data_IF_832344397174
#
_entry.id   IF_832344397174
#
_cell.length_a   1.000
_cell.length_b   1.000
_cell.length_c   1.000
_cell.angle_alpha   90.00
_cell.angle_beta   90.00
_cell.angle_gamma   90.00
#
_symmetry.space_group_name_H-M   'P 1'
#
loop_
_entity.id
_entity.type
_entity.pdbx_description
1 polymer ?
#
# COMPACT_ATOMS: atom_id res chain seq x y z
N UNK A 1 11.75 16.09 15.26
CA UNK A 1 10.47 16.00 14.85
C UNK A 1 10.53 14.48 13.94
N UNK A 2 9.19 14.24 14.42
CA UNK A 2 8.75 12.94 13.61
C UNK A 2 7.49 13.44 13.25
N UNK A 3 6.94 12.28 12.05
CA UNK A 3 5.72 13.02 11.35
C UNK A 3 4.78 11.38 11.63
N UNK A 4 3.95 11.41 12.01
CA UNK A 4 3.05 10.01 12.26
C UNK A 4 2.35 9.45 10.81
N UNK A 5 3.15 9.31 9.78
CA UNK A 5 2.05 8.84 8.48
C UNK A 5 1.15 8.05 8.65
N UNK A 6 2.00 6.97 9.45
CA UNK A 6 0.99 5.19 9.28
C UNK A 6 -0.19 6.30 10.22
N UNK A 7 -0.18 6.75 11.26
CA UNK A 7 -1.13 7.45 12.13
C UNK A 7 -2.04 7.86 11.31
N UNK A 8 -1.56 9.34 10.92
CA UNK A 8 -2.80 9.94 9.58
C UNK A 8 -3.59 9.09 8.35
N UNK A 9 -2.34 8.21 7.81
CA UNK A 9 -3.06 7.40 6.67
C UNK A 9 -4.23 6.32 7.53
N UNK A 10 -4.18 6.06 8.50
CA UNK A 10 -5.16 5.30 9.16
C UNK A 10 -6.09 5.97 10.34
N UNK A 11 -6.08 7.35 10.52
CA UNK A 11 -7.40 7.83 11.28
C UNK A 11 -8.32 8.06 10.92
N UNK A 12 -9.44 7.01 11.90
CA UNK A 12 -10.77 7.15 11.75
C UNK A 12 -11.52 8.45 11.28
N UNK A 13 -11.04 9.59 12.47
CA UNK A 13 -11.09 10.71 12.40
C UNK A 13 -11.20 11.35 11.13
N UNK A 14 -10.43 10.93 10.13
CA UNK A 14 -9.84 11.34 9.10
C UNK A 14 -10.69 10.78 7.52
N UNK A 15 -10.28 9.24 7.95
CA UNK A 15 -11.14 8.23 6.73
C UNK A 15 -12.63 7.72 7.03
N UNK A 16 -12.94 7.53 8.47
CA UNK A 16 -14.08 6.77 8.86
C UNK A 16 -13.42 5.85 9.57
N UNK A 17 -14.02 5.39 10.16
CA UNK A 17 -14.69 3.79 10.74
C UNK A 17 -14.06 3.00 10.16
N UNK A 18 -13.85 3.05 8.77
CA UNK A 18 -13.35 1.68 8.10
C UNK A 18 -12.18 1.98 7.20
N UNK A 19 -10.90 3.08 8.12
CA UNK A 19 -9.78 3.24 7.91
C UNK A 19 -8.86 2.23 7.94
N UNK A 20 -9.06 0.98 8.28
CA UNK A 20 -7.96 -0.19 8.21
C UNK A 20 -8.38 -1.04 7.42
N UNK A 21 -9.66 -1.01 6.43
CA UNK A 21 -9.94 -1.82 5.88
C UNK A 21 -9.33 -1.00 4.21
N UNK A 22 -9.15 -2.38 3.12
CA UNK A 22 -8.65 -1.76 1.88
C UNK A 22 -9.85 -1.66 1.17
N UNK A 23 -10.31 0.11 1.12
CA UNK A 23 -11.06 0.12 0.63
C UNK A 23 -10.90 0.71 -0.90
N UNK A 24 -11.13 0.55 -2.35
CA UNK A 24 -10.17 1.26 -3.08
C UNK A 24 -11.26 2.49 -3.98
N UNK A 25 -12.32 1.83 -3.40
CA UNK A 25 -13.63 2.43 -4.09
C UNK A 25 -13.70 4.04 -3.56
N UNK A 26 -12.96 4.26 -2.05
CA UNK A 26 -12.95 5.76 -1.45
C UNK A 26 -12.62 6.15 -1.98
N UNK A 27 -11.89 6.27 -3.17
CA UNK A 27 -11.17 7.54 -3.78
C UNK A 27 -11.91 8.22 -5.16
N UNK A 28 -13.11 7.58 -5.15
CA UNK A 28 -14.11 8.24 -6.06
C UNK A 28 -15.62 8.86 -5.44
N UNK A 29 -15.61 8.88 -3.77
CA UNK A 29 -15.69 10.22 -2.81
C UNK A 29 -15.16 10.35 -1.67
N UNK A 30 -14.05 10.63 -1.59
CA UNK A 30 -13.15 11.06 -0.28
C UNK A 30 -14.58 11.67 1.19
N UNK A 31 -14.26 11.13 2.16
CA UNK A 31 -14.65 11.82 3.27
C UNK A 31 -13.97 13.33 3.05
N UNK A 32 -14.87 13.84 3.73
CA UNK A 32 -14.52 15.59 3.93
C UNK A 32 -13.40 15.82 4.83
N UNK A 33 -13.23 14.80 6.39
CA UNK A 33 -12.09 15.68 6.71
C UNK A 33 -10.73 14.73 6.16
N UNK A 34 -10.71 14.48 5.23
CA UNK A 34 -9.73 13.77 4.23
C UNK A 34 -9.39 14.77 3.55
N UNK A 35 -9.90 15.55 2.84
CA UNK A 35 -9.27 16.76 1.86
C UNK A 35 -8.61 17.44 2.60
N UNK A 36 -8.74 17.53 4.02
CA UNK A 36 -7.58 18.29 5.08
C UNK A 36 -5.73 18.21 4.96
N UNK A 37 -6.20 16.81 4.32
CA UNK A 37 -4.31 15.91 4.32
C UNK A 37 -3.88 16.65 3.50
N UNK A 38 -2.76 17.18 3.54
CA UNK A 38 -1.66 17.94 3.11
C UNK A 38 -0.82 17.41 2.07
N UNK A 39 -0.76 15.97 1.66
CA UNK A 39 -0.42 15.17 0.62
C UNK A 39 -0.65 15.22 -0.41
N UNK A 40 0.41 15.31 -1.21
CA UNK A 40 0.75 15.68 -2.87
C UNK A 40 0.16 14.69 -3.71
N UNK A 41 -0.26 13.28 -3.09
CA UNK A 41 -1.33 12.35 -3.83
C UNK A 41 -1.96 12.10 -3.20
N UNK A 42 -3.57 11.81 -3.47
CA UNK A 42 -4.84 11.26 -2.98
C UNK A 42 -4.96 11.55 -1.52
N UNK A 43 -4.54 13.14 -1.11
CA UNK A 43 -5.08 13.44 0.21
C UNK A 43 -4.54 12.40 1.05
N UNK A 44 -2.89 11.94 1.12
CA UNK A 44 -2.37 10.91 1.88
C UNK A 44 -0.82 11.38 2.24
N UNK A 45 -0.12 11.12 3.05
CA UNK A 45 0.86 11.69 3.74
C UNK A 45 2.06 10.78 2.97
N UNK A 46 1.77 9.61 2.22
CA UNK A 46 2.61 8.52 1.46
C UNK A 46 3.89 9.31 0.90
N UNK A 47 3.47 10.40 -0.21
CA UNK A 47 4.54 10.86 -0.99
C UNK A 47 5.01 12.41 -0.39
N UNK A 48 4.40 12.88 1.11
CA UNK A 48 4.33 13.79 1.72
C UNK A 48 3.96 15.28 1.32
N UNK A 49 4.39 16.26 1.54
CA UNK A 49 3.93 17.25 1.13
C UNK A 49 4.29 18.59 1.10
N UNK A 50 4.37 19.54 0.17
CA UNK A 50 4.80 20.79 0.26
C UNK A 50 6.60 20.60 -0.36
N UNK A 51 7.66 21.35 0.52
CA UNK A 51 9.13 21.57 0.24
C UNK A 51 9.74 20.04 0.49
N UNK A 52 8.97 19.13 0.96
CA UNK A 52 9.17 17.77 1.22
C UNK A 52 8.44 16.79 0.48
N UNK A 53 7.90 17.42 -0.33
CA UNK A 53 6.78 16.16 -1.20
C UNK A 53 8.16 15.36 -2.09
N UNK A 54 7.78 13.93 -2.19
CA UNK A 54 8.50 12.96 -3.08
C UNK A 54 8.56 13.34 -4.50
N UNK A 55 9.70 14.19 -4.68
CA UNK A 55 10.02 14.40 -6.07
C UNK A 55 9.93 13.22 -7.45
N UNK A 56 9.74 11.99 -6.70
CA UNK A 56 9.52 10.49 -7.95
C UNK A 56 8.12 10.23 -7.87
N UNK A 57 7.30 11.42 -6.75
CA UNK A 57 5.65 10.68 -6.74
C UNK A 57 5.19 10.19 -7.80
N UNK A 58 5.60 10.84 -9.17
CA UNK A 58 4.53 10.77 -10.01
C UNK A 58 4.82 9.49 -11.06
N UNK A 59 6.29 9.49 -11.31
CA UNK A 59 6.94 8.23 -11.43
C UNK A 59 6.90 6.95 -10.57
N UNK A 60 6.96 6.79 -9.46
CA UNK A 60 6.53 5.84 -8.67
C UNK A 60 4.98 5.24 -8.98
N UNK A 61 3.77 6.67 -8.97
CA UNK A 61 2.74 6.08 -9.61
C UNK A 61 2.94 5.31 -11.07
N UNK A 62 3.13 5.69 -11.58
CA UNK A 62 3.32 5.09 -13.12
C UNK A 62 3.89 3.86 -13.42
N UNK A 63 4.92 3.68 -12.64
CA UNK A 63 5.58 2.34 -12.28
C UNK A 63 4.28 1.43 -11.92
N UNK A 64 4.30 1.85 -10.35
CA UNK A 64 3.15 0.88 -9.85
C UNK A 64 2.03 0.48 -10.39
N UNK A 65 1.26 1.30 -11.30
CA UNK A 65 0.60 1.15 -12.53
C UNK A 65 0.82 0.22 -13.38
N UNK A 66 1.94 0.29 -13.97
CA UNK A 66 2.49 -0.62 -15.16
C UNK A 66 2.97 -2.03 -14.68
N UNK A 67 3.42 -2.04 -13.81
CA UNK A 67 3.65 -3.44 -13.22
C UNK A 67 2.09 -3.93 -12.53
N UNK A 68 1.21 -3.42 -11.98
CA UNK A 68 0.13 -4.21 -11.15
C UNK A 68 -0.80 -4.50 -12.49
N UNK A 69 -0.86 -3.59 -13.80
CA UNK A 69 -1.69 -4.08 -15.06
C UNK A 69 -0.71 -5.21 -15.67
N UNK A 70 0.44 -5.28 -15.69
CA UNK A 70 1.10 -6.09 -16.31
C UNK A 70 1.10 -7.68 -15.75
N UNK A 71 1.44 -7.61 -14.37
CA UNK A 71 1.56 -8.81 -13.55
C UNK A 71 -0.28 -9.39 -13.32
N UNK A 72 -1.31 -8.63 -13.45
CA UNK A 72 -2.34 -9.12 -13.07
C UNK A 72 -3.09 -9.80 -14.19
N UNK A 73 -2.69 -9.14 -15.20
CA UNK A 73 -2.99 -9.61 -16.48
C UNK A 73 -2.50 -11.23 -17.00
N UNK A 74 -1.01 -11.04 -16.87
CA UNK A 74 -0.61 -12.44 -16.64
C UNK A 74 0.03 -13.60 -15.55
N UNK A 75 -0.22 -13.50 -14.76
CA UNK A 75 0.03 -14.23 -13.45
C UNK A 75 -1.08 -14.27 -12.70
N UNK A 76 -1.66 -15.07 -12.20
CA UNK A 76 -2.32 -15.69 -10.92
C UNK A 76 -1.03 -15.63 -9.43
N UNK A 77 -1.60 -15.78 -8.65
CA UNK A 77 -0.98 -15.33 -7.38
C UNK A 77 -1.86 -15.97 -6.39
N UNK A 78 -1.22 -16.88 -5.52
CA UNK A 78 -1.86 -17.36 -4.19
C UNK A 78 -0.80 -17.26 -2.94
N UNK A 79 -1.12 -17.13 -1.78
CA UNK A 79 -0.49 -17.40 -0.54
C UNK A 79 -0.20 -18.36 -0.93
N UNK A 80 1.71 -18.71 -0.73
CA UNK A 80 2.06 -19.96 0.56
C UNK A 80 2.12 -20.54 1.36
N UNK A 81 1.55 -19.14 2.13
CA UNK A 81 1.65 -19.21 3.83
C UNK A 81 0.17 -18.87 4.12
N UNK A 82 -0.41 -19.02 5.13
CA UNK A 82 -1.10 -18.40 5.88
C UNK A 82 -1.36 -16.26 5.80
N UNK A 83 -2.55 -15.89 5.53
CA UNK A 83 -2.44 -14.78 5.64
C UNK A 83 -1.92 -13.86 6.79
N UNK A 84 -2.17 -14.57 7.78
CA UNK A 84 -1.71 -13.57 9.27
C UNK A 84 -0.58 -14.22 9.48
N UNK A 85 0.47 -15.12 8.53
CA UNK A 85 1.95 -14.82 8.69
C UNK A 85 2.55 -13.77 8.39
N UNK A 86 1.97 -12.79 7.28
CA UNK A 86 2.46 -11.78 6.90
C UNK A 86 2.08 -10.78 7.55
N UNK A 87 2.97 -9.93 8.31
CA UNK A 87 3.24 -8.80 9.26
C UNK A 87 3.95 -7.66 8.31
N UNK A 88 3.83 -6.94 8.74
CA UNK A 88 4.51 -5.17 8.49
C UNK A 88 5.93 -5.03 9.05
N UNK A 89 7.19 -5.01 8.69
CA UNK A 89 8.14 -4.72 9.31
C UNK A 89 8.16 -3.31 9.95
N UNK A 90 8.40 -3.59 11.24
CA UNK A 90 8.46 -1.96 11.87
C UNK A 90 9.81 -0.95 11.62
N UNK A 91 9.87 -0.84 9.91
CA UNK A 91 11.10 -0.32 9.44
C UNK A 91 10.71 1.07 8.55
N UNK A 92 11.25 1.92 8.57
CA UNK A 92 11.39 3.55 7.70
C UNK A 92 10.44 3.27 6.27
N UNK A 93 10.87 2.25 5.86
CA UNK A 93 10.14 1.37 4.77
C UNK A 93 9.61 0.03 5.07
N UNK A 94 8.24 0.09 5.51
CA UNK A 94 7.25 -1.36 5.84
C UNK A 94 7.65 -2.51 4.65
N UNK A 95 8.17 -3.30 4.88
CA UNK A 95 7.70 -4.60 4.37
C UNK A 95 7.33 -5.67 4.75
N UNK A 96 6.75 -6.61 4.26
CA UNK A 96 6.54 -7.78 4.52
C UNK A 96 7.50 -8.60 4.92
N UNK A 97 7.28 -9.49 6.12
CA UNK A 97 8.13 -10.42 6.84
C UNK A 97 7.48 -11.56 7.28
N UNK A 98 7.84 -12.71 7.36
CA UNK A 98 6.94 -13.96 8.24
C UNK A 98 7.10 -13.88 9.56
N UNK A 99 5.54 -13.82 10.26
CA UNK A 99 5.99 -13.70 11.66
C UNK A 99 6.05 -14.67 12.75
N UNK A 100 6.18 -15.92 11.35
CA UNK A 100 6.81 -17.57 11.89
C UNK A 100 8.40 -17.13 11.69
N UNK A 101 9.33 -16.68 10.83
CA UNK A 101 10.18 -16.25 11.02
C UNK A 101 10.48 -14.78 10.65
N UNK A 102 11.14 -14.03 11.64
CA UNK A 102 11.19 -12.91 11.26
C UNK A 102 13.08 -12.69 11.33
N UNK A 103 13.81 -13.52 11.82
CA UNK A 103 15.63 -13.86 11.05
C UNK A 103 15.41 -13.37 9.91
N UNK A 104 14.82 -14.53 9.12
CA UNK A 104 14.92 -14.62 7.58
C UNK A 104 14.70 -13.30 6.72
N UNK A 105 14.21 -12.10 7.59
CA UNK A 105 14.11 -10.60 7.00
C UNK A 105 12.90 -10.39 5.84
N UNK A 106 13.20 -9.68 5.12
CA UNK A 106 11.84 -9.29 4.17
C UNK A 106 11.55 -10.18 3.09
N UNK A 107 10.34 -11.05 3.20
CA UNK A 107 9.68 -12.09 2.37
C UNK A 107 8.20 -11.74 2.38
N UNK A 108 7.55 -12.48 0.76
CA UNK A 108 6.48 -12.07 0.45
C UNK A 108 6.14 -13.65 -0.06
N UNK A 109 6.44 -14.97 0.82
CA UNK A 109 5.92 -16.33 -0.32
C UNK A 109 4.77 -15.92 -0.65
N UNK A 110 4.78 -16.16 -2.15
CA UNK A 110 3.85 -16.63 -3.29
C UNK A 110 4.12 -17.41 -4.56
N UNK A 111 2.79 -18.07 -4.55
CA UNK A 111 2.96 -19.22 -5.54
C UNK A 111 2.33 -18.27 -6.54
N UNK A 112 3.25 -18.28 -7.50
CA UNK A 112 2.80 -17.96 -8.95
C UNK A 112 2.53 -18.42 -9.90
N UNK A 113 1.44 -18.66 -10.81
CA UNK A 113 0.97 -19.08 -12.47
C UNK A 113 0.96 -18.03 -13.25
N UNK A 114 1.06 -18.92 -14.26
CA UNK A 114 0.65 -18.16 -15.77
C UNK A 114 -0.88 -18.14 -15.82
N UNK A 115 -1.67 -17.17 -16.19
CA UNK A 115 -3.18 -16.89 -16.61
C UNK A 115 -3.01 -17.73 -17.90
N UNK A 116 -3.92 -18.76 -17.58
CA UNK A 116 -4.26 -19.42 -18.73
C UNK A 116 -5.54 -18.36 -19.61
N UNK A 117 -4.85 -17.42 -21.17
CA UNK A 117 -5.56 -16.98 -21.67
C UNK A 117 -6.83 -17.46 -22.27
N UNK A 118 -8.03 -17.24 -21.40
CA UNK A 118 -9.37 -17.27 -22.53
C UNK A 118 -8.82 -16.99 -23.71
N UNK A 119 -8.96 -17.37 -24.80
CA UNK A 119 -9.57 -16.87 -25.98
C UNK A 119 -10.52 -15.63 -26.33
#
# INVERSE_FOLDING_TARGET
MVIPILAINRDKAIWGEDSFEFRPERWDSLPQAARGVPGIWGHSLTFMGGHHACIGFRFGVNEMKALVFTLLRSLEFKLAVPTLDIVPSPTLLTRPIRASDPESGPQLPVLVRLCSQEE
#
